data_IF_017940479579
#
_entry.id   IF_017940479579
#
_cell.length_a   1.000
_cell.length_b   1.000
_cell.length_c   1.000
_cell.angle_alpha   90.00
_cell.angle_beta   90.00
_cell.angle_gamma   90.00
#
_symmetry.space_group_name_H-M   'P 1'
#
loop_
_entity.id
_entity.type
_entity.pdbx_description
1 polymer ?
#
# COMPACT_ATOMS: atom_id res chain seq x y z
N UNK A 1 18.57 -13.98 -12.02
CA UNK A 1 18.90 -13.21 -11.88
C UNK A 1 18.78 -12.05 -10.04
N UNK A 2 20.04 -11.74 -9.73
CA UNK A 2 19.92 -10.96 -8.92
C UNK A 2 19.07 -9.45 -9.21
N UNK A 3 17.65 -8.99 -8.58
CA UNK A 3 17.44 -7.65 -8.98
C UNK A 3 18.51 -6.18 -8.55
N UNK A 4 18.26 -5.75 -8.96
CA UNK A 4 18.98 -4.11 -9.44
C UNK A 4 18.68 -3.35 -8.35
N UNK A 5 19.69 -2.85 -7.54
CA UNK A 5 19.26 -2.14 -6.40
C UNK A 5 19.96 -0.97 -5.96
N UNK A 6 19.42 0.34 -5.62
CA UNK A 6 19.65 1.35 -5.34
C UNK A 6 19.65 2.08 -4.02
N UNK A 7 20.80 2.92 -3.91
CA UNK A 7 20.88 3.46 -2.48
C UNK A 7 20.93 5.61 -2.71
N UNK A 8 21.06 5.87 -1.42
CA UNK A 8 20.97 7.20 -1.52
C UNK A 8 22.23 8.25 -2.68
N UNK A 9 23.52 7.17 -2.61
CA UNK A 9 24.65 7.50 -3.10
C UNK A 9 24.16 7.45 -5.17
N UNK A 10 23.45 6.41 -5.40
CA UNK A 10 22.92 5.99 -7.06
C UNK A 10 21.72 7.28 -7.45
N UNK A 11 21.72 8.26 -6.56
CA UNK A 11 20.35 9.43 -6.82
C UNK A 11 20.71 10.75 -6.60
N UNK A 12 20.11 11.19 -7.46
CA UNK A 12 20.50 13.34 -6.95
C UNK A 12 19.48 13.70 -6.60
N UNK A 13 18.79 14.11 -5.67
CA UNK A 13 17.97 14.73 -5.38
C UNK A 13 17.63 16.25 -5.84
N UNK A 14 18.48 16.59 -6.45
CA UNK A 14 18.10 18.14 -6.96
C UNK A 14 17.70 17.68 -8.43
N UNK A 15 17.42 16.47 -8.98
CA UNK A 15 16.38 16.53 -10.30
C UNK A 15 15.32 16.64 -9.92
N UNK A 16 14.94 16.23 -8.39
CA UNK A 16 12.83 16.16 -8.27
C UNK A 16 12.95 17.69 -7.66
N UNK A 17 14.18 17.62 -6.76
CA UNK A 17 13.84 19.75 -6.20
C UNK A 17 13.65 20.48 -7.11
N UNK A 18 14.06 20.51 -8.49
CA UNK A 18 14.08 21.01 -9.81
C UNK A 18 12.71 20.98 -10.17
N UNK A 19 11.31 20.26 -9.58
CA UNK A 19 10.38 20.06 -10.51
C UNK A 19 9.58 20.49 -9.53
N UNK A 20 8.08 21.22 -10.44
CA UNK A 20 6.91 21.20 -9.20
C UNK A 20 6.40 19.66 -9.54
N UNK A 21 5.59 19.11 -7.97
CA UNK A 21 5.34 17.65 -7.91
C UNK A 21 3.73 18.19 -7.55
N UNK A 22 2.38 17.53 -8.09
CA UNK A 22 1.12 17.31 -8.11
C UNK A 22 1.17 16.36 -7.09
N UNK A 23 0.70 16.02 -5.99
CA UNK A 23 0.07 14.79 -5.68
C UNK A 23 -1.39 14.77 -5.71
N UNK A 24 -1.74 13.78 -6.68
CA UNK A 24 -3.04 13.71 -6.65
C UNK A 24 -3.87 12.75 -5.96
N UNK A 25 -4.73 13.21 -4.69
CA UNK A 25 -5.52 12.20 -3.86
C UNK A 25 -4.73 12.60 -2.64
N UNK A 26 -5.30 12.45 -1.71
CA UNK A 26 -4.71 12.37 0.23
C UNK A 26 -5.19 11.50 1.18
N UNK A 27 -5.41 10.78 0.51
CA UNK A 27 -4.89 9.12 1.64
C UNK A 27 -3.46 8.96 2.26
N UNK A 28 -3.46 7.53 2.68
CA UNK A 28 -2.40 7.08 3.51
C UNK A 28 -0.73 7.32 2.80
N UNK A 29 -0.59 6.95 1.36
CA UNK A 29 0.41 6.93 0.90
C UNK A 29 0.33 8.80 0.12
N UNK A 30 -1.01 9.10 -0.01
CA UNK A 30 -0.80 10.70 -0.51
C UNK A 30 0.04 12.12 0.61
N UNK A 31 -0.75 11.72 1.99
CA UNK A 31 -0.29 11.78 2.74
C UNK A 31 1.35 11.77 3.06
N UNK A 32 2.15 10.73 2.99
CA UNK A 32 2.93 10.44 3.32
C UNK A 32 4.11 11.02 2.52
N UNK A 33 3.99 10.99 0.72
CA UNK A 33 4.75 11.29 -0.58
C UNK A 33 4.58 12.91 -0.25
N UNK A 34 3.31 13.24 0.29
CA UNK A 34 3.87 14.86 -0.10
C UNK A 34 4.42 15.62 0.82
N UNK A 35 4.23 15.04 1.85
CA UNK A 35 4.66 15.49 3.45
C UNK A 35 6.39 15.17 3.47
N UNK A 36 7.20 14.12 2.83
CA UNK A 36 8.38 13.83 2.78
C UNK A 36 8.82 14.54 1.18
N UNK A 37 8.10 14.91 0.28
CA UNK A 37 8.48 15.76 -0.63
C UNK A 37 8.89 16.55 -0.46
N UNK A 38 7.95 17.60 0.35
CA UNK A 38 7.98 19.14 0.84
C UNK A 38 9.27 19.03 1.60
N UNK A 39 9.10 18.03 2.89
CA UNK A 39 10.32 17.74 3.70
C UNK A 39 11.83 17.60 3.16
N UNK A 40 12.07 17.47 2.06
CA UNK A 40 13.20 16.90 1.21
C UNK A 40 13.56 18.51 -0.08
N UNK A 41 12.60 19.57 0.25
CA UNK A 41 12.73 21.10 -0.40
C UNK A 41 12.23 20.62 -1.69
N UNK A 42 10.93 20.05 -1.84
CA UNK A 42 11.04 19.81 -3.64
C UNK A 42 9.15 20.98 -3.50
N UNK A 43 9.06 21.48 -4.50
CA UNK A 43 7.89 22.15 -4.61
C UNK A 43 6.38 21.22 -4.70
N UNK A 44 5.51 21.36 -3.75
CA UNK A 44 4.47 20.53 -3.97
C UNK A 44 3.17 21.03 -3.65
N UNK A 45 2.38 20.91 -4.17
CA UNK A 45 0.61 21.05 -4.26
C UNK A 45 -0.20 19.65 -4.27
N UNK A 46 -0.83 19.76 -3.66
CA UNK A 46 -2.23 18.62 -3.40
C UNK A 46 -3.48 18.65 -4.61
N UNK A 47 -3.68 17.78 -5.12
CA UNK A 47 -4.71 17.92 -6.23
C UNK A 47 -6.09 17.22 -5.50
N UNK A 48 -7.41 17.52 -5.18
CA UNK A 48 -8.21 17.23 -4.64
C UNK A 48 -9.71 18.09 -5.13
N UNK A 49 -10.41 17.02 -5.43
CA UNK A 49 -11.62 17.28 -5.61
C UNK A 49 -12.44 18.18 -4.58
N UNK A 50 -13.09 19.30 -5.59
CA UNK A 50 -13.82 20.44 -4.75
C UNK A 50 -14.91 19.53 -3.37
N UNK A 51 -14.77 20.04 -2.48
CA UNK A 51 -15.75 19.54 -1.39
C UNK A 51 -15.02 18.39 -0.38
N UNK A 52 -13.85 17.33 -0.85
CA UNK A 52 -13.17 16.36 -0.28
C UNK A 52 -12.61 16.83 1.25
N UNK A 53 -12.78 16.32 1.76
CA UNK A 53 -13.05 16.29 3.19
C UNK A 53 -11.06 16.13 3.94
N UNK A 54 -10.22 15.98 2.75
CA UNK A 54 -9.00 15.89 2.90
C UNK A 54 -8.42 16.96 2.74
N UNK A 55 -9.10 18.38 1.97
CA UNK A 55 -8.41 19.41 2.11
C UNK A 55 -8.38 20.19 3.15
N UNK A 56 -9.15 20.54 4.31
CA UNK A 56 -8.73 20.60 5.63
C UNK A 56 -6.96 20.37 5.92
N UNK A 57 -7.22 18.75 6.29
CA UNK A 57 -6.03 18.08 6.61
C UNK A 57 -4.88 18.50 6.07
N UNK A 58 -4.88 18.20 4.79
CA UNK A 58 -3.56 18.63 4.07
C UNK A 58 -3.29 20.47 4.02
N UNK A 59 -4.35 21.75 4.39
CA UNK A 59 -3.95 22.56 4.58
C UNK A 59 -3.23 23.01 5.93
N UNK A 60 -3.43 22.18 7.05
CA UNK A 60 -3.38 21.80 8.45
C UNK A 60 -1.99 21.77 8.45
N UNK A 61 -1.45 21.14 7.55
CA UNK A 61 0.02 20.28 7.46
C UNK A 61 0.62 21.28 6.46
N UNK A 62 0.20 22.40 5.58
CA UNK A 62 1.08 23.46 5.78
C UNK A 62 0.79 23.27 4.11
N UNK A 63 0.62 22.55 3.31
CA UNK A 63 0.34 22.07 1.86
C UNK A 63 -0.44 22.50 1.17
N UNK A 64 -0.17 23.57 0.08
CA UNK A 64 -0.99 23.98 -0.91
C UNK A 64 -2.30 22.73 -1.18
N UNK A 65 -3.68 23.44 -1.49
CA UNK A 65 -4.25 22.16 -2.18
C UNK A 65 -4.77 23.14 -3.12
N UNK A 66 -5.36 22.42 -4.21
CA UNK A 66 -5.92 22.58 -5.44
C UNK A 66 -6.97 22.37 -6.40
N UNK A 67 -7.66 22.51 -6.65
CA UNK A 67 -8.49 21.44 -8.06
C UNK A 67 -7.40 20.63 -8.90
N UNK A 68 -8.22 19.60 -9.15
CA UNK A 68 -7.38 18.06 -9.93
C UNK A 68 -6.67 18.78 -10.93
N UNK A 69 -7.74 19.64 -11.92
CA UNK A 69 -7.22 19.81 -12.75
C UNK A 69 -5.85 21.13 -13.50
N UNK A 70 -6.26 21.99 -12.04
CA UNK A 70 -5.43 23.32 -11.63
C UNK A 70 -4.17 22.81 -11.19
N UNK A 71 -3.96 21.91 -10.88
CA UNK A 71 -2.86 20.93 -9.89
C UNK A 71 -1.72 20.32 -11.14
N UNK A 72 -2.53 19.61 -11.75
CA UNK A 72 -2.03 18.71 -13.01
C UNK A 72 -1.33 19.69 -14.13
N UNK A 73 -2.05 21.07 -14.52
CA UNK A 73 -1.60 21.92 -15.02
C UNK A 73 -0.56 22.70 -15.08
N UNK A 74 -0.17 23.21 -13.68
CA UNK A 74 0.69 23.57 -12.97
C UNK A 74 1.82 22.54 -12.76
N UNK A 75 1.95 21.27 -12.85
CA UNK A 75 3.24 20.30 -12.74
C UNK A 75 3.81 20.03 -13.51
N UNK A 76 5.21 19.59 -13.16
CA UNK A 76 6.13 19.05 -13.90
C UNK A 76 6.18 17.62 -13.59
N UNK A 77 5.81 16.72 -12.99
CA UNK A 77 5.48 15.43 -12.58
C UNK A 77 4.35 15.29 -11.37
N UNK A 78 2.95 14.80 -12.15
CA UNK A 78 1.82 14.39 -11.25
C UNK A 78 1.81 12.81 -10.87
N UNK A 79 1.72 12.68 -9.36
CA UNK A 79 1.56 11.62 -8.77
C UNK A 79 0.04 10.90 -8.49
N UNK A 80 -0.43 9.97 -8.99
CA UNK A 80 -1.47 9.53 -8.46
C UNK A 80 -1.78 8.57 -7.61
N UNK A 81 -2.23 9.08 -6.30
CA UNK A 81 -2.34 7.80 -5.15
C UNK A 81 -3.60 8.43 -4.94
N UNK A 82 -4.69 8.23 -6.05
CA UNK A 82 -5.97 8.44 -5.93
C UNK A 82 -6.32 6.67 -5.62
N UNK A 83 -7.69 6.18 -5.14
CA UNK A 83 -7.79 4.51 -4.60
C UNK A 83 -7.65 4.32 -6.51
N UNK A 84 -7.72 3.03 -7.47
CA UNK A 84 -7.40 2.59 -8.34
C UNK A 84 -8.52 2.54 -9.35
N UNK A 85 -9.91 2.16 -8.23
CA UNK A 85 -11.08 2.16 -8.77
C UNK A 85 -11.39 3.23 -9.59
N UNK A 86 -10.91 4.50 -9.27
CA UNK A 86 -11.54 6.30 -9.45
C UNK A 86 -10.01 6.42 -10.49
N UNK A 87 -9.11 6.05 -10.64
CA UNK A 87 -7.90 6.90 -10.81
C UNK A 87 -8.35 6.92 -12.47
N UNK A 88 -8.48 5.53 -13.37
CA UNK A 88 -9.26 5.73 -14.79
C UNK A 88 -9.72 6.60 -15.28
N UNK A 89 -10.58 6.98 -14.95
CA UNK A 89 -11.99 8.21 -15.03
C UNK A 89 -11.05 9.56 -14.71
N UNK A 90 -10.39 9.81 -13.60
CA UNK A 90 -9.58 10.88 -13.04
C UNK A 90 -8.76 10.86 -13.59
N UNK A 91 -8.30 10.31 -14.54
CA UNK A 91 -7.14 10.42 -15.86
C UNK A 91 -7.44 11.00 -16.98
N UNK A 92 -8.65 10.23 -17.32
CA UNK A 92 -9.64 10.84 -18.68
C UNK A 92 -10.17 12.32 -18.41
N UNK A 93 -10.85 12.43 -17.48
CA UNK A 93 -11.30 14.04 -17.06
C UNK A 93 -10.37 14.80 -16.63
N UNK A 94 -9.51 14.71 -15.75
CA UNK A 94 -8.66 15.97 -15.26
C UNK A 94 -7.35 15.92 -15.41
N UNK A 95 -6.70 14.58 -15.72
CA UNK A 95 -5.13 14.58 -15.65
C UNK A 95 -4.93 14.19 -17.88
N UNK A 96 -5.44 13.80 -18.32
CA UNK A 96 -5.02 13.49 -19.69
C UNK A 96 -5.19 15.00 -20.58
N UNK A 97 -6.55 15.96 -20.02
CA UNK A 97 -6.32 17.36 -20.69
C UNK A 97 -5.95 18.30 -20.16
N UNK A 98 -4.80 18.11 -19.50
CA UNK A 98 -4.17 19.01 -18.61
C UNK A 98 -3.16 18.57 -18.54
N UNK A 99 -2.09 18.00 -18.48
CA UNK A 99 -0.96 16.98 -18.22
C UNK A 99 -0.13 18.09 -19.18
N UNK A 100 1.33 18.69 -19.03
CA UNK A 100 1.94 18.76 -20.23
C UNK A 100 2.83 17.74 -20.65
N UNK A 101 3.10 17.74 -22.13
CA UNK A 101 3.97 17.59 -22.60
C UNK A 101 5.37 17.29 -22.26
N UNK A 102 6.30 16.66 -22.09
CA UNK A 102 7.62 16.46 -21.46
C UNK A 102 7.21 15.59 -19.81
N UNK A 103 6.02 15.74 -19.30
CA UNK A 103 5.92 16.05 -17.88
C UNK A 103 5.63 14.40 -17.76
N UNK A 104 5.86 13.87 -16.11
CA UNK A 104 5.96 12.74 -15.69
C UNK A 104 4.30 12.17 -15.09
N UNK A 105 4.22 11.08 -15.27
CA UNK A 105 3.10 10.92 -14.66
C UNK A 105 3.17 9.09 -13.76
N UNK A 106 3.16 9.35 -12.43
CA UNK A 106 3.91 8.95 -11.25
C UNK A 106 2.95 8.37 -10.72
N UNK A 107 2.97 7.00 -10.33
CA UNK A 107 2.31 5.61 -9.92
C UNK A 107 2.84 5.34 -8.53
N UNK A 108 2.50 4.38 -7.57
CA UNK A 108 2.73 3.79 -6.23
C UNK A 108 2.30 2.65 -6.14
N UNK A 109 1.28 2.21 -7.13
CA UNK A 109 0.68 0.68 -7.59
C UNK A 109 0.75 0.74 -8.88
N UNK A 110 0.96 -0.28 -10.00
CA UNK A 110 1.08 -0.79 -11.32
C UNK A 110 -0.82 -0.91 -12.02
N UNK A 111 -1.91 -1.29 -11.12
CA UNK A 111 -2.81 -1.57 -11.40
C UNK A 111 -3.64 -1.23 -13.19
N UNK A 112 -3.59 0.26 -13.01
CA UNK A 112 -4.38 0.91 -14.00
C UNK A 112 -3.42 1.13 -14.87
N UNK A 113 -2.03 0.58 -15.24
CA UNK A 113 -1.21 0.59 -16.01
C UNK A 113 -1.15 -1.10 -16.44
N UNK A 114 -0.97 -1.62 -15.73
CA UNK A 114 -0.89 -2.67 -16.11
C UNK A 114 -1.96 -3.63 -16.83
N UNK A 115 -3.14 -3.34 -16.37
CA UNK A 115 -4.29 -3.66 -17.01
C UNK A 115 -5.19 -3.20 -17.85
N UNK A 116 -4.45 -1.90 -18.55
CA UNK A 116 -4.72 -1.34 -19.72
C UNK A 116 -5.87 -0.15 -19.45
N UNK A 117 -6.50 -0.14 -18.26
CA UNK A 117 -7.15 1.22 -17.46
C UNK A 117 -6.89 2.46 -17.98
N UNK A 118 -5.67 2.70 -17.93
CA UNK A 118 -4.73 4.22 -18.23
C UNK A 118 -4.13 3.78 -19.45
N UNK A 119 -4.15 4.51 -20.43
CA UNK A 119 -3.69 4.73 -21.72
C UNK A 119 -2.68 5.84 -21.52
N UNK A 120 -1.43 6.29 -20.97
CA UNK A 120 -0.76 7.32 -21.74
C UNK A 120 -0.84 7.74 -22.78
N UNK A 121 -0.32 9.05 -22.82
CA UNK A 121 0.09 9.48 -24.01
C UNK A 121 1.65 9.80 -24.47
N UNK A 122 2.19 9.21 -25.66
CA UNK A 122 3.36 9.28 -25.93
C UNK A 122 4.07 10.14 -26.03
N UNK A 123 3.47 11.17 -25.42
CA UNK A 123 4.65 12.52 -25.13
C UNK A 123 5.32 12.56 -23.65
N UNK A 124 4.62 11.66 -22.63
CA UNK A 124 5.16 12.02 -21.23
C UNK A 124 5.65 10.45 -20.87
N UNK A 125 6.38 11.16 -19.73
CA UNK A 125 7.03 9.78 -18.68
C UNK A 125 6.39 9.04 -18.27
N UNK A 126 6.04 7.40 -17.89
CA UNK A 126 5.19 6.78 -17.21
C UNK A 126 6.34 5.95 -16.49
N UNK A 127 6.17 6.25 -14.80
CA UNK A 127 7.01 6.01 -14.04
C UNK A 127 6.05 5.23 -12.88
N UNK A 128 7.16 4.20 -12.01
CA UNK A 128 6.29 4.08 -10.36
C UNK A 128 7.57 4.31 -9.47
N UNK A 129 7.07 4.68 -8.47
CA UNK A 129 7.70 4.66 -6.91
C UNK A 129 6.85 4.16 -6.14
N UNK A 130 6.85 3.01 -6.10
CA UNK A 130 5.96 1.62 -5.06
C UNK A 130 6.96 1.34 -3.54
N UNK A 131 6.91 2.76 -2.00
CA UNK A 131 6.87 1.98 -1.22
C UNK A 131 6.01 0.55 -0.54
N UNK A 132 6.77 -0.53 0.19
CA UNK A 132 6.48 -2.06 0.21
C UNK A 132 6.32 -1.95 1.86
N UNK A 133 4.98 -0.25 2.56
CA UNK A 133 4.48 -0.25 3.66
C UNK A 133 3.34 0.41 3.51
N UNK A 134 2.43 0.73 4.62
CA UNK A 134 1.70 1.67 4.59
C UNK A 134 1.95 3.26 4.63
N UNK A 135 1.60 3.73 4.36
CA UNK A 135 1.85 5.31 4.23
C UNK A 135 2.21 5.95 5.39
N UNK A 136 1.46 5.73 6.85
CA UNK A 136 2.08 6.11 7.70
C UNK A 136 3.19 5.43 8.37
N UNK A 137 3.39 4.31 8.05
CA UNK A 137 4.54 3.92 8.15
C UNK A 137 5.84 4.79 7.35
N UNK A 138 5.54 4.75 6.06
CA UNK A 138 6.86 5.69 5.01
C UNK A 138 7.10 7.00 5.62
N UNK A 139 5.92 7.40 6.16
CA UNK A 139 6.45 9.00 6.79
C UNK A 139 6.84 8.56 8.01
N UNK A 140 6.24 7.87 8.99
CA UNK A 140 7.23 7.94 10.37
C UNK A 140 8.62 7.56 9.79
N UNK A 141 8.92 6.46 9.42
CA UNK A 141 10.29 6.18 9.02
C UNK A 141 11.14 7.03 8.54
N UNK A 142 10.41 8.36 7.86
CA UNK A 142 11.01 9.10 7.34
C UNK A 142 11.43 10.49 8.16
N UNK A 143 10.34 10.43 9.11
CA UNK A 143 10.48 11.53 10.42
C UNK A 143 11.96 11.06 10.95
N UNK A 144 12.11 9.98 11.36
CA UNK A 144 12.96 9.09 12.28
C UNK A 144 14.23 8.77 11.32
N UNK A 145 14.94 9.44 9.88
CA UNK A 145 16.01 9.62 9.36
C UNK A 145 16.11 7.83 8.48
N UNK A 146 15.09 7.20 8.70
CA UNK A 146 14.92 5.53 8.20
C UNK A 146 14.62 5.67 6.74
N UNK A 147 13.73 4.84 6.44
CA UNK A 147 13.04 4.69 5.08
C UNK A 147 12.04 3.34 4.91
N UNK A 148 11.06 3.12 3.77
CA UNK A 148 10.35 1.87 3.73
C UNK A 148 11.16 2.11 2.23
N UNK A 149 11.26 -0.25 2.00
CA UNK A 149 11.84 0.12 0.35
C UNK A 149 11.02 0.29 -0.08
N UNK A 150 11.58 0.69 -1.64
CA UNK A 150 10.41 1.08 -2.50
C UNK A 150 11.17 0.08 -3.91
N UNK A 151 9.92 -0.39 -4.57
CA UNK A 151 10.24 -0.20 -5.85
C UNK A 151 9.86 0.86 -6.51
N UNK A 152 10.84 0.46 -7.96
CA UNK A 152 11.28 1.49 -8.92
C UNK A 152 10.75 1.03 -10.58
N UNK A 153 9.92 1.72 -10.98
CA UNK A 153 10.30 1.37 -12.47
C UNK A 153 10.05 2.66 -13.73
N UNK A 154 10.44 2.36 -14.63
CA UNK A 154 10.17 3.35 -15.93
C UNK A 154 9.26 2.48 -16.97
N UNK A 155 7.89 3.11 -17.13
CA UNK A 155 7.08 2.42 -18.05
C UNK A 155 7.60 2.70 -19.38
N UNK A 156 7.53 4.07 -19.45
CA UNK A 156 7.63 5.10 -20.67
C UNK A 156 8.67 6.08 -20.35
N UNK A 157 9.70 6.13 -21.64
CA UNK A 157 10.55 7.52 -21.23
C UNK A 157 10.37 8.43 -22.32
N UNK A 158 10.02 8.95 -22.36
CA UNK A 158 9.96 10.32 -23.53
C UNK A 158 10.57 11.20 -23.18
N UNK A 159 11.35 11.56 -22.55
CA UNK A 159 12.34 12.89 -22.28
C UNK A 159 13.29 12.41 -22.35
N UNK A 160 13.96 10.45 -22.12
CA UNK A 160 15.33 10.12 -22.06
C UNK A 160 15.69 10.58 -20.59
N UNK A 161 15.10 11.03 -19.42
CA UNK A 161 15.54 11.39 -18.10
C UNK A 161 14.55 10.72 -17.04
N UNK A 162 13.53 9.57 -17.60
CA UNK A 162 12.93 9.27 -16.47
C UNK A 162 13.24 8.41 -15.38
N UNK A 163 14.70 7.86 -15.92
CA UNK A 163 14.89 6.91 -15.13
C UNK A 163 15.55 7.98 -13.86
N UNK A 164 16.49 8.94 -14.26
CA UNK A 164 17.01 10.03 -13.03
C UNK A 164 15.84 10.50 -12.06
N UNK A 165 14.88 10.43 -12.42
CA UNK A 165 13.49 11.57 -12.13
C UNK A 165 12.85 10.44 -11.05
N UNK A 166 12.73 8.82 -11.34
CA UNK A 166 12.29 8.02 -10.57
C UNK A 166 13.38 7.91 -9.07
N UNK A 167 14.90 7.70 -9.57
CA UNK A 167 15.45 7.40 -8.47
C UNK A 167 15.71 9.02 -7.48
N UNK A 168 15.56 9.89 -7.60
CA UNK A 168 15.47 11.29 -7.08
C UNK A 168 13.88 11.03 -7.05
N UNK A 169 12.89 11.09 -6.68
CA UNK A 169 11.72 11.27 -6.39
C UNK A 169 11.89 9.91 -4.86
N UNK A 170 12.42 8.43 -5.29
CA UNK A 170 12.65 7.67 -4.20
C UNK A 170 13.48 7.93 -3.16
N UNK A 171 14.25 8.67 -3.78
CA UNK A 171 15.17 9.23 -2.58
C UNK A 171 14.27 10.27 -1.78
N UNK A 172 14.12 11.77 -2.60
CA UNK A 172 12.72 12.19 -1.64
C UNK A 172 11.98 12.40 -0.71
N UNK A 173 11.14 10.29 -0.94
CA UNK A 173 10.10 10.05 0.12
C UNK A 173 11.21 9.39 1.04
N UNK A 174 12.58 8.75 0.59
CA UNK A 174 13.32 8.59 1.92
C UNK A 174 13.55 6.71 1.84
N UNK A 175 13.03 6.27 0.02
CA UNK A 175 13.10 5.24 0.04
C UNK A 175 14.66 4.56 -0.15
N UNK A 176 15.47 5.65 -0.77
CA UNK A 176 16.81 5.01 -0.83
C UNK A 176 17.77 5.00 0.21
N UNK A 177 17.49 5.16 1.02
CA UNK A 177 17.72 4.90 2.54
C UNK A 177 17.68 3.74 2.81
N UNK A 178 16.62 2.68 2.51
CA UNK A 178 16.22 1.43 2.94
C UNK A 178 16.58 0.50 2.04
N UNK A 179 16.73 1.22 0.45
CA UNK A 179 17.20 0.31 -0.99
C UNK A 179 15.53 0.75 -1.41
N UNK A 180 16.39 0.51 -2.87
CA UNK A 180 14.78 0.64 -4.27
C UNK A 180 15.56 -0.05 -5.26
N UNK A 181 14.23 -1.04 -5.27
CA UNK A 181 14.38 -2.27 -5.84
C UNK A 181 14.02 -2.12 -7.61
N UNK A 182 14.77 -2.45 -8.87
CA UNK A 182 14.33 -2.54 -10.41
C UNK A 182 12.92 -2.99 -10.30
N UNK A 183 12.11 -3.24 -10.81
CA UNK A 183 11.03 -4.00 -11.25
C UNK A 183 10.30 -3.58 -12.70
N UNK A 184 9.14 -4.22 -12.41
CA UNK A 184 8.42 -3.97 -13.70
C UNK A 184 6.90 -3.43 -13.18
N UNK A 185 6.09 -2.61 -14.07
CA UNK A 185 4.47 -2.25 -13.82
C UNK A 185 3.59 -3.92 -13.38
N UNK A 186 3.86 -5.04 -14.39
CA UNK A 186 3.61 -6.05 -14.42
C UNK A 186 4.32 -6.83 -13.03
N UNK A 187 5.39 -7.02 -13.03
CA UNK A 187 5.48 -7.47 -11.78
C UNK A 187 5.80 -7.06 -10.06
N UNK A 188 5.68 -5.77 -10.08
CA UNK A 188 4.94 -5.32 -8.58
C UNK A 188 3.32 -5.05 -8.57
N UNK A 189 2.64 -5.16 -9.41
CA UNK A 189 0.88 -5.12 -9.30
C UNK A 189 0.94 -6.99 -8.95
N UNK A 190 1.54 -7.81 -10.11
CA UNK A 190 1.46 -8.94 -9.79
C UNK A 190 1.77 -9.46 -8.58
N UNK A 191 2.52 -9.23 -8.06
CA UNK A 191 3.47 -9.39 -6.59
C UNK A 191 2.90 -8.98 -5.40
N UNK A 192 2.14 -7.56 -5.77
CA UNK A 192 1.61 -7.09 -4.26
C UNK A 192 0.11 -7.56 -4.38
N UNK A 193 -0.69 -7.71 -5.09
CA UNK A 193 -2.25 -8.32 -5.39
C UNK A 193 -1.98 -10.03 -4.97
N UNK A 194 -0.87 -10.68 -5.31
CA UNK A 194 -1.04 -12.03 -4.86
C UNK A 194 -0.73 -11.61 -3.15
N UNK A 195 0.53 -11.36 -3.09
CA UNK A 195 1.03 -11.43 -1.80
C UNK A 195 -0.22 -10.36 -0.42
N UNK A 196 -1.21 -9.50 -1.00
CA UNK A 196 -2.45 -9.06 -0.19
C UNK A 196 -3.26 -10.50 -0.14
N UNK A 197 -3.52 -10.94 -1.11
CA UNK A 197 -4.94 -11.48 -1.27
C UNK A 197 -4.49 -13.14 -0.79
N UNK A 198 -3.16 -13.82 -0.73
CA UNK A 198 -2.88 -14.98 -0.36
C UNK A 198 -2.40 -14.96 1.18
N UNK A 199 -1.67 -14.09 1.47
CA UNK A 199 -0.54 -14.05 3.02
C UNK A 199 -0.95 -12.81 3.87
N UNK A 200 -0.60 -11.75 3.14
CA UNK A 200 -0.82 -10.54 3.96
C UNK A 200 -2.11 -10.16 4.83
N UNK A 201 -3.10 -9.63 4.30
CA UNK A 201 -4.64 -9.46 4.48
C UNK A 201 -5.39 -11.08 4.09
N UNK A 202 -5.69 -11.65 3.25
CA UNK A 202 -6.46 -12.59 3.12
C UNK A 202 -6.44 -13.66 3.78
N UNK A 203 -5.37 -14.12 3.59
CA UNK A 203 -4.32 -15.52 4.51
C UNK A 203 -4.49 -15.46 5.75
N UNK A 204 -3.76 -14.38 6.33
CA UNK A 204 -3.73 -14.53 7.48
C UNK A 204 -4.75 -14.08 8.64
N UNK A 205 -5.93 -13.06 7.85
CA UNK A 205 -7.23 -12.98 8.54
C UNK A 205 -8.12 -14.12 8.70
N UNK A 206 -8.05 -15.02 7.68
CA UNK A 206 -8.85 -16.26 7.59
C UNK A 206 -7.84 -17.63 8.80
N UNK A 207 -6.95 -17.01 8.31
CA UNK A 207 -6.19 -18.42 9.69
C UNK A 207 -5.98 -17.87 11.00
N UNK A 208 -6.40 -16.57 11.30
CA UNK A 208 -6.60 -16.09 12.59
C UNK A 208 -8.33 -16.00 13.18
N UNK A 209 -9.42 -16.01 12.43
CA UNK A 209 -10.72 -16.55 12.28
C UNK A 209 -10.73 -17.62 12.45
N UNK A 210 -10.26 -18.83 11.81
CA UNK A 210 -10.53 -20.55 12.11
C UNK A 210 -9.52 -20.88 13.44
N UNK A 211 -8.58 -19.80 13.79
CA UNK A 211 -8.19 -20.16 15.15
C UNK A 211 -8.55 -19.97 16.23
N UNK A 212 -9.59 -18.49 16.11
CA UNK A 212 -10.10 -18.07 17.00
C UNK A 212 -11.78 -18.80 17.45
N UNK A 213 -12.30 -19.18 16.03
CA UNK A 213 -13.46 -20.34 15.79
C UNK A 213 -13.16 -21.53 16.89
N UNK A 214 -12.07 -22.05 16.56
CA UNK A 214 -11.70 -23.35 16.96
C UNK A 214 -11.54 -23.53 18.11
N UNK A 215 -10.97 -22.68 18.94
CA UNK A 215 -10.53 -22.25 20.27
C UNK A 215 -12.38 -21.90 21.41
N UNK A 216 -12.89 -21.23 20.64
CA UNK A 216 -14.21 -20.85 21.23
C UNK A 216 -15.28 -21.84 21.22
N UNK A 217 -15.41 -22.86 20.13
CA UNK A 217 -15.84 -23.57 19.74
C UNK A 217 -15.93 -25.00 20.56
N UNK A 218 -14.96 -25.00 21.41
CA UNK A 218 -13.87 -26.14 22.07
C UNK A 218 -14.10 -25.55 23.46
N UNK A 219 -14.63 -24.68 23.95
CA UNK A 219 -15.36 -23.91 25.01
C UNK A 219 -14.51 -23.27 25.83
N UNK A 220 -13.18 -22.46 25.27
CA UNK A 220 -12.20 -21.46 25.53
C UNK A 220 -12.95 -20.39 25.75
N UNK A 221 -12.61 -19.31 26.51
CA UNK A 221 -13.07 -17.95 26.51
C UNK A 221 -12.75 -16.99 25.51
N UNK A 222 -13.82 -16.31 24.98
CA UNK A 222 -13.44 -15.39 23.35
C UNK A 222 -11.73 -14.34 23.53
N UNK A 223 -11.64 -13.94 24.99
CA UNK A 223 -11.14 -13.44 25.02
C UNK A 223 -9.44 -13.98 25.26
N UNK A 224 -9.38 -15.29 25.38
CA UNK A 224 -7.99 -15.51 25.45
C UNK A 224 -8.03 -16.12 24.40
N UNK A 225 -9.04 -16.78 23.69
CA UNK A 225 -8.84 -17.17 22.18
C UNK A 225 -8.26 -15.62 21.17
N UNK A 226 -8.56 -14.59 21.38
CA UNK A 226 -8.22 -13.42 20.83
C UNK A 226 -6.99 -13.19 21.32
N UNK A 227 -6.30 -13.35 22.73
CA UNK A 227 -4.95 -12.92 22.88
C UNK A 227 -3.68 -14.02 21.93
N UNK A 228 -4.22 -15.27 22.18
CA UNK A 228 -3.39 -16.59 21.51
C UNK A 228 -3.02 -15.92 20.08
N UNK A 229 -4.73 -16.10 19.15
CA UNK A 229 -4.29 -15.96 17.67
C UNK A 229 -4.39 -15.02 17.23
N UNK A 230 -4.57 -13.91 17.78
CA UNK A 230 -4.84 -12.42 17.18
C UNK A 230 -3.62 -11.25 17.92
N UNK A 231 -4.16 -11.23 18.83
CA UNK A 231 -3.55 -10.06 19.75
C UNK A 231 -1.48 -10.54 19.51
N UNK A 232 -0.79 -11.32 19.67
CA UNK A 232 0.29 -11.54 19.92
C UNK A 232 1.04 -11.97 18.06
N UNK A 233 -0.06 -12.28 17.41
CA UNK A 233 0.50 -12.28 16.08
C UNK A 233 1.38 -10.73 15.68
N UNK A 234 1.61 -10.01 15.89
CA UNK A 234 2.13 -8.64 15.90
C UNK A 234 3.62 -9.05 16.69
N UNK A 235 3.87 -9.53 17.70
CA UNK A 235 5.22 -10.12 18.21
C UNK A 235 6.30 -11.23 17.56
N UNK A 236 5.01 -11.88 16.61
CA UNK A 236 5.46 -12.68 16.02
C UNK A 236 5.94 -12.39 14.71
N UNK A 237 5.40 -11.55 14.20
CA UNK A 237 5.64 -10.81 12.90
C UNK A 237 6.75 -10.07 12.80
N UNK A 238 6.88 -9.52 14.10
CA UNK A 238 8.42 -8.36 14.08
C UNK A 238 9.83 -9.20 14.33
N UNK A 239 9.35 -10.44 14.99
CA UNK A 239 10.45 -11.62 15.14
C UNK A 239 10.56 -11.93 13.54
N UNK A 240 9.47 -12.05 12.89
CA UNK A 240 10.00 -12.67 11.26
C UNK A 240 10.83 -11.41 10.49
N UNK A 241 9.95 -10.30 10.24
CA UNK A 241 10.93 -9.41 9.91
C UNK A 241 12.15 -8.98 10.35
N UNK A 242 12.28 -9.07 11.90
CA UNK A 242 14.14 -8.73 12.39
C UNK A 242 15.03 -9.47 11.71
N UNK A 243 14.49 -10.87 11.48
CA UNK A 243 15.64 -11.73 11.58
C UNK A 243 15.02 -12.87 10.34
N UNK A 244 14.06 -13.45 9.91
CA UNK A 244 13.34 -14.33 9.19
C UNK A 244 12.72 -15.17 9.82
N UNK A 245 11.96 -16.31 9.14
CA UNK A 245 11.73 -17.41 10.13
C UNK A 245 12.39 -18.44 11.18
N UNK A 246 13.24 -18.25 10.48
CA UNK A 246 14.44 -19.06 11.51
C UNK A 246 14.88 -18.13 12.80
N UNK A 247 14.59 -16.69 12.65
CA UNK A 247 15.00 -16.10 14.17
C UNK A 247 13.49 -15.79 15.25
N UNK A 248 12.36 -16.33 13.97
CA UNK A 248 11.30 -16.24 15.11
C UNK A 248 11.23 -17.47 15.77
N UNK A 249 11.60 -18.76 15.34
CA UNK A 249 11.57 -20.27 15.90
C UNK A 249 12.12 -20.05 16.74
N UNK A 250 13.84 -19.81 16.90
CA UNK A 250 14.37 -19.62 17.99
C UNK A 250 14.18 -18.81 19.08
N UNK A 251 13.47 -17.66 18.54
CA UNK A 251 13.06 -16.76 19.51
C UNK A 251 11.77 -17.17 21.01
N UNK A 252 11.37 -18.39 20.27
CA UNK A 252 10.01 -19.36 21.08
C UNK A 252 10.49 -20.13 21.33
N UNK A 253 9.82 -20.69 22.70
CA UNK A 253 10.21 -22.12 23.65
C UNK A 253 10.16 -23.49 22.39
N UNK A 254 11.09 -24.24 22.98
CA UNK A 254 11.56 -25.51 22.41
C UNK A 254 9.92 -25.92 22.02
N UNK A 255 9.09 -26.03 23.18
CA UNK A 255 7.91 -26.59 22.76
C UNK A 255 6.58 -26.49 21.59
N UNK A 256 7.02 -24.61 21.55
CA UNK A 256 6.65 -23.70 20.06
C UNK A 256 6.95 -24.05 18.84
N UNK A 257 8.69 -23.94 18.88
CA UNK A 257 9.10 -24.64 17.58
C UNK A 257 9.02 -25.70 16.97
N UNK A 258 8.85 -26.75 18.02
CA UNK A 258 8.73 -28.01 17.96
C UNK A 258 7.32 -28.34 17.38
N UNK A 259 6.03 -27.46 17.92
CA UNK A 259 4.21 -27.51 17.64
C UNK A 259 4.70 -27.09 16.32
N UNK A 260 5.43 -26.06 15.77
CA UNK A 260 5.62 -25.52 14.26
C UNK A 260 5.76 -26.53 13.46
N UNK A 261 6.78 -26.92 13.35
CA UNK A 261 7.49 -27.97 12.38
C UNK A 261 6.05 -29.24 12.54
N UNK A 262 5.72 -29.75 13.61
CA UNK A 262 4.40 -31.21 13.48
C UNK A 262 3.43 -30.63 13.37
N UNK A 263 2.86 -30.03 13.31
CA UNK A 263 1.43 -29.03 13.43
C UNK A 263 1.20 -28.30 12.19
N UNK A 264 2.17 -27.33 11.49
CA UNK A 264 1.93 -26.18 11.12
C UNK A 264 2.05 -26.88 9.55
N UNK A 265 2.54 -28.05 8.89
CA UNK A 265 1.68 -28.62 7.77
C UNK A 265 0.41 -29.57 7.64
N UNK A 266 0.12 -29.67 8.74
CA UNK A 266 -1.30 -29.88 9.24
C UNK A 266 -2.46 -29.22 9.12
N UNK A 267 -1.69 -27.59 9.16
CA UNK A 267 -2.83 -26.60 9.30
C UNK A 267 -2.86 -26.02 7.65
N UNK A 268 -1.85 -25.87 7.17
CA UNK A 268 -1.16 -25.47 6.03
C UNK A 268 -0.77 -26.65 5.13
N UNK A 269 -1.48 -27.16 4.29
CA UNK A 269 -1.25 -28.33 3.84
C UNK A 269 -1.09 -27.52 2.25
N UNK A 270 -0.32 -29.08 1.61
CA UNK A 270 0.33 -28.59 0.17
C UNK A 270 -0.50 -28.13 -0.82
N UNK A 271 -2.02 -28.64 -1.00
CA UNK A 271 -3.36 -27.89 -1.54
C UNK A 271 -3.34 -26.55 -1.38
N UNK A 272 -3.42 -25.92 -0.32
CA UNK A 272 -3.13 -24.43 -0.15
C UNK A 272 -2.20 -23.89 -1.19
N UNK A 273 -0.86 -24.46 -1.48
CA UNK A 273 -0.20 -24.08 -2.39
C UNK A 273 -0.64 -24.00 -4.04
N UNK A 274 -1.66 -24.83 -3.91
CA UNK A 274 -2.29 -24.89 -5.45
C UNK A 274 -3.65 -24.01 -5.32
N UNK A 275 -4.42 -23.62 -4.59
CA UNK A 275 -4.89 -22.38 -4.20
C UNK A 275 -4.69 -21.15 -4.52
N UNK A 276 -3.55 -21.08 -3.83
CA UNK A 276 -2.12 -20.03 -4.03
C UNK A 276 -1.84 -19.62 -5.95
N UNK A 277 -1.67 -20.76 -6.52
CA UNK A 277 -1.40 -20.43 -7.92
C UNK A 277 -2.71 -20.23 -8.63
N UNK A 278 -3.80 -20.91 -8.43
CA UNK A 278 -5.29 -20.42 -8.65
C UNK A 278 -5.31 -18.64 -8.62
N UNK A 279 -5.45 -18.57 -7.45
CA UNK A 279 -5.96 -16.94 -7.20
C UNK A 279 -4.33 -16.24 -7.92
N UNK A 280 -3.14 -16.44 -8.21
CA UNK A 280 -1.90 -16.03 -9.01
C UNK A 280 -2.65 -16.35 -10.74
N UNK A 281 -3.36 -16.67 -11.06
CA UNK A 281 -3.58 -17.28 -12.50
C UNK A 281 -4.81 -16.13 -12.77
N UNK A 282 -5.63 -16.30 -11.80
CA UNK A 282 -6.95 -15.02 -11.92
C UNK A 282 -6.36 -13.44 -11.61
N UNK A 283 -5.34 -13.36 -10.98
CA UNK A 283 -4.78 -11.81 -10.89
C UNK A 283 -3.79 -11.62 -12.43
N UNK A 284 -3.21 -12.64 -12.89
CA UNK A 284 -2.10 -13.04 -14.37
C UNK A 284 -3.22 -12.28 -15.34
N UNK A 285 -4.50 -13.04 -15.53
CA UNK A 285 -5.32 -13.31 -16.65
C UNK A 285 -6.11 -11.80 -16.98
N UNK A 286 -6.32 -11.13 -15.47
CA UNK A 286 -7.20 -10.20 -15.16
C UNK A 286 -8.50 -10.34 -14.69
N UNK A 287 -8.52 -11.59 -14.35
CA UNK A 287 -10.17 -11.86 -14.06
C UNK A 287 -10.27 -11.44 -12.40
N UNK A 288 -9.33 -11.12 -11.69
CA UNK A 288 -9.47 -10.34 -10.34
C UNK A 288 -9.15 -8.72 -10.67
N UNK A 289 -8.88 -8.38 -11.41
CA UNK A 289 -9.23 -7.05 -11.71
C UNK A 289 -10.13 -6.69 -12.68
N UNK A 290 -11.49 -7.37 -13.12
CA UNK A 290 -12.25 -6.99 -14.14
C UNK A 290 -13.24 -6.90 -13.21
N UNK A 291 -13.58 -8.56 -12.32
CA UNK A 291 -14.45 -8.42 -10.99
C UNK A 291 -14.41 -7.27 -9.75
N UNK A 292 -13.11 -6.89 -9.27
CA UNK A 292 -13.24 -5.75 -8.97
C UNK A 292 -13.50 -4.16 -9.27
N UNK A 293 -13.21 -4.02 -10.43
CA UNK A 293 -13.50 -2.59 -11.36
C UNK A 293 -15.33 -3.04 -11.63
N UNK A 294 -15.99 -4.41 -12.36
CA UNK A 294 -17.23 -4.30 -12.30
C UNK A 294 -17.99 -4.20 -11.43
N UNK A 295 -17.61 -4.59 -10.23
CA UNK A 295 -18.28 -4.21 -8.51
C UNK A 295 -17.97 -3.22 -8.40
N UNK A 296 -17.03 -1.59 -8.53
CA UNK A 296 -16.56 -1.06 -8.28
C UNK A 296 -17.89 -0.10 -9.16
N UNK A 297 -18.00 -0.73 -10.43
CA UNK A 297 -18.77 0.12 -11.24
C UNK A 297 -20.34 0.57 -11.13
N UNK A 298 -20.69 -0.90 -10.28
CA UNK A 298 -22.04 -0.99 -9.87
C UNK A 298 -22.54 -0.44 -8.53
N UNK A 299 -21.62 0.11 -8.31
CA UNK A 299 -21.60 0.72 -6.57
C UNK A 299 -21.18 0.23 -5.68
N UNK A 300 -20.25 -1.21 -6.09
CA UNK A 300 -19.62 -2.15 -4.71
C UNK A 300 -20.43 -2.97 -4.04
N UNK A 301 -21.84 -3.19 -4.63
CA UNK A 301 -22.78 -4.17 -3.87
C UNK A 301 -21.83 -5.41 -3.21
N UNK A 302 -20.89 -6.09 -4.16
CA UNK A 302 -20.24 -7.51 -3.55
C UNK A 302 -19.19 -7.06 -2.42
N UNK A 303 -18.88 -5.95 -2.32
CA UNK A 303 -17.03 -5.59 -1.61
C UNK A 303 -17.96 -4.92 -0.32
N UNK A 304 -19.26 -4.29 -0.31
CA UNK A 304 -19.60 -3.91 0.57
C UNK A 304 -20.57 -4.59 1.62
N UNK A 305 -21.02 -6.14 1.15
CA UNK A 305 -21.38 -7.46 1.29
C UNK A 305 -20.90 -8.15 2.13
N UNK A 306 -19.04 -8.65 1.67
CA UNK A 306 -18.38 -9.13 2.33
C UNK A 306 -17.55 -7.77 3.43
N UNK A 307 -17.34 -6.80 3.76
CA UNK A 307 -17.20 -5.84 4.54
C UNK A 307 -18.16 -6.25 6.01
N UNK A 308 -19.63 -6.14 5.40
CA UNK A 308 -20.49 -6.13 6.81
C UNK A 308 -20.40 -7.92 7.09
N UNK A 309 -19.86 -8.50 6.54
CA UNK A 309 -20.00 -10.09 6.76
C UNK A 309 -18.88 -10.11 7.85
N UNK A 310 -17.41 -9.64 7.59
CA UNK A 310 -16.31 -9.40 8.32
C UNK A 310 -16.32 -7.86 9.82
N UNK A 311 -16.96 -7.24 9.26
CA UNK A 311 -17.33 -6.62 10.46
C UNK A 311 -18.60 -7.27 11.67
N UNK A 312 -19.74 -8.07 11.04
CA UNK A 312 -19.79 -9.19 11.77
C UNK A 312 -19.23 -9.45 12.99
N UNK A 313 -18.18 -10.47 12.72
CA UNK A 313 -17.47 -11.62 12.52
C UNK A 313 -17.43 -11.49 14.36
N UNK A 314 -17.80 -12.58 15.20
CA UNK A 314 -17.45 -12.52 16.66
C UNK A 314 -16.11 -11.93 17.06
N UNK A 315 -14.85 -12.25 16.74
CA UNK A 315 -13.87 -12.00 16.82
C UNK A 315 -13.81 -10.30 16.75
N UNK A 316 -14.69 -9.34 16.19
CA UNK A 316 -14.63 -7.98 16.14
C UNK A 316 -15.11 -7.42 17.35
N UNK A 317 -16.26 -8.03 17.87
CA UNK A 317 -16.31 -7.79 19.27
C UNK A 317 -15.76 -7.75 20.56
N UNK A 318 -14.98 -9.49 20.23
CA UNK A 318 -13.93 -9.69 21.75
C UNK A 318 -12.81 -8.67 21.63
N UNK A 319 -12.23 -8.28 20.10
CA UNK A 319 -11.33 -7.24 20.01
C UNK A 319 -11.68 -6.07 20.53
N UNK A 320 -12.49 -5.59 20.03
CA UNK A 320 -13.07 -4.19 21.03
C UNK A 320 -12.92 -4.24 22.67
N UNK A 321 -13.46 -5.18 23.04
CA UNK A 321 -13.70 -5.19 24.54
C UNK A 321 -12.03 -5.32 24.85
N UNK A 322 -11.00 -6.39 24.37
CA UNK A 322 -9.64 -6.81 24.76
C UNK A 322 -9.03 -5.19 24.32
N UNK A 323 -8.88 -4.88 22.71
CA UNK A 323 -8.43 -3.59 23.15
C UNK A 323 -8.66 -2.56 23.92
N UNK A 324 -9.53 -2.12 24.56
CA UNK A 324 -10.34 -0.97 25.10
C UNK A 324 -9.37 -1.33 26.69
N UNK A 325 -9.07 -2.52 26.79
CA UNK A 325 -8.06 -2.80 28.07
C UNK A 325 -6.56 -1.77 28.30
N UNK A 326 -5.99 -1.50 26.86
CA UNK A 326 -4.92 -0.51 27.11
C UNK A 326 -5.09 0.39 26.59
N UNK A 327 -5.02 1.53 28.05
CA UNK A 327 -5.65 2.77 27.84
C UNK A 327 -4.47 4.05 26.70
N UNK A 328 -3.06 3.36 26.38
CA UNK A 328 -2.20 3.97 26.00
C UNK A 328 -2.87 3.93 24.16
N UNK A 329 -3.89 3.36 23.77
CA UNK A 329 -4.20 2.33 22.26
C UNK A 329 -5.05 3.53 22.13
N UNK A 330 -6.10 4.42 23.16
CA UNK A 330 -7.48 4.98 22.72
C UNK A 330 -7.08 5.96 21.74
N UNK A 331 -5.89 6.56 21.40
CA UNK A 331 -6.07 7.19 20.22
C UNK A 331 -5.46 6.69 18.77
N UNK A 332 -5.32 5.17 19.12
CA UNK A 332 -5.07 4.48 17.34
C UNK A 332 -6.40 4.37 16.70
N UNK A 333 -8.09 4.16 17.37
CA UNK A 333 -8.66 4.12 17.11
C UNK A 333 -9.40 4.95 16.27
N UNK A 334 -8.56 6.63 16.54
CA UNK A 334 -9.69 7.50 16.11
C UNK A 334 -9.07 7.84 14.75
N UNK A 335 -7.43 7.50 14.23
CA UNK A 335 -6.97 7.49 13.41
C UNK A 335 -7.58 7.02 12.40
N UNK A 336 -7.28 5.46 12.43
CA UNK A 336 -8.29 4.39 11.58
C UNK A 336 -9.77 4.49 10.87
N UNK A 337 -10.46 5.16 11.78
CA UNK A 337 -12.07 5.47 11.27
C UNK A 337 -11.55 7.02 10.60
N UNK A 338 -10.91 8.08 10.68
CA UNK A 338 -11.31 9.40 9.91
C UNK A 338 -10.01 9.30 9.16
N UNK A 339 -9.34 8.50 8.81
CA UNK A 339 -8.27 8.19 7.72
C UNK A 339 -8.59 7.28 6.36
N UNK A 340 -9.80 6.72 6.41
CA UNK A 340 -10.12 5.87 5.41
C UNK A 340 -11.08 6.48 4.73
N UNK A 341 -10.62 6.81 3.35
CA UNK A 341 -10.97 7.30 1.92
C UNK A 341 -12.97 6.54 2.34
N UNK A 342 -13.20 7.51 2.04
CA UNK A 342 -14.91 7.71 1.79
C UNK A 342 -15.50 6.21 1.54
N UNK A 343 -15.42 5.44 3.29
CA UNK A 343 -15.63 3.65 3.37
C UNK A 343 -17.20 4.37 3.12
#
# INVERSE_FOLDING_TARGET
MAAEKFYDDDADLSVIQSKKVAVIGYGSQGHAHALNLRDSGVEVVVGLREGSSSVAKAEEMGLPVKPIAEAVAWADVVTVLAPDQVQAALYREEIEPNIKAGSALLFSHGFNIHFDYIKPTADIDVVMVAPKGPGHTVRREFEAGRGVPVLVCVEQDATGTAWDLVLSYAKAIGGTRAGAIKTTFREETETALFGEQTVLCGGVSKLIQYGFETLVEAGYQPEMAYFEVCHEMKLIVDLINEGGISKQRWSCSDTAEYGDYVSGPRVITPDVKEHMKEVLADIQDGTFAKRFMDDQAAGAPEFKKLRAEGEAHPIEATGREVRSMFAWRADVDKDYTEGSVAR
#
